data_IF_318119253675
#
_entry.id   IF_318119253675
#
_cell.length_a   1.000
_cell.length_b   1.000
_cell.length_c   1.000
_cell.angle_alpha   90.00
_cell.angle_beta   90.00
_cell.angle_gamma   90.00
#
_symmetry.space_group_name_H-M   'P 1'
#
loop_
_entity.id
_entity.type
_entity.pdbx_description
1 polymer ?
#
# COMPACT_ATOMS: atom_id res chain seq x y z
N UNK A 1 -24.95 5.83 24.05
CA UNK A 1 -24.30 5.31 23.53
C UNK A 1 -24.48 3.81 22.60
N UNK A 2 -24.66 3.86 21.10
CA UNK A 2 -25.08 3.03 20.28
C UNK A 2 -24.27 2.15 20.25
N UNK A 3 -24.62 0.67 20.33
CA UNK A 3 -23.52 -0.53 20.32
C UNK A 3 -23.43 -0.53 18.78
N UNK A 4 -22.30 -1.44 18.36
CA UNK A 4 -22.19 -1.99 16.73
C UNK A 4 -22.78 -2.98 17.07
N UNK A 5 -23.71 -3.40 16.25
CA UNK A 5 -24.16 -4.94 15.70
C UNK A 5 -23.05 -5.58 14.90
N UNK A 6 -22.60 -6.62 14.97
CA UNK A 6 -21.80 -7.18 14.06
C UNK A 6 -22.96 -8.52 13.68
N UNK A 7 -23.04 -8.84 12.69
CA UNK A 7 -23.73 -9.58 11.53
C UNK A 7 -25.30 -9.07 10.89
N UNK A 8 -24.97 -9.28 9.79
CA UNK A 8 -26.41 -9.32 8.80
C UNK A 8 -27.51 -9.05 9.03
N UNK A 9 -28.38 -8.32 9.62
CA UNK A 9 -29.38 -7.79 10.11
C UNK A 9 -29.68 -6.10 10.03
N UNK A 10 -30.09 -5.57 8.60
CA UNK A 10 -30.62 -4.39 9.05
C UNK A 10 -29.93 -3.00 9.69
N UNK A 11 -28.95 -2.42 8.51
CA UNK A 11 -28.96 -0.97 8.98
C UNK A 11 -29.53 -0.19 8.10
N UNK A 12 -29.83 1.08 8.26
CA UNK A 12 -30.66 1.75 7.81
C UNK A 12 -29.56 2.67 6.99
N UNK A 13 -29.50 3.17 5.97
CA UNK A 13 -28.31 3.97 5.75
C UNK A 13 -27.63 5.06 6.85
N UNK A 14 -26.74 4.74 6.77
CA UNK A 14 -25.81 6.11 7.84
C UNK A 14 -25.89 7.45 6.92
N UNK A 15 -26.09 8.15 7.90
CA UNK A 15 -26.61 9.89 7.16
C UNK A 15 -25.86 10.83 7.67
N UNK A 16 -24.71 10.12 8.72
CA UNK A 16 -23.60 10.81 9.44
C UNK A 16 -22.96 10.20 10.09
N UNK A 17 -21.25 10.90 9.65
CA UNK A 17 -20.97 10.27 11.14
C UNK A 17 -19.64 11.74 11.29
N UNK A 18 -19.39 11.30 12.84
CA UNK A 18 -18.33 12.51 13.07
C UNK A 18 -17.34 12.24 14.14
N UNK A 19 -16.12 12.88 14.32
CA UNK A 19 -15.44 12.41 15.29
C UNK A 19 -14.97 13.63 16.00
N UNK A 20 -15.52 13.65 17.45
CA UNK A 20 -14.69 15.18 17.95
C UNK A 20 -15.73 16.24 17.18
N UNK A 21 -16.66 15.77 17.32
CA UNK A 21 -17.81 16.88 16.00
C UNK A 21 -17.19 17.40 15.02
N UNK A 22 -16.06 17.07 14.25
CA UNK A 22 -15.71 17.09 12.94
C UNK A 22 -16.21 15.97 12.31
N UNK A 23 -17.14 16.23 10.86
CA UNK A 23 -18.00 15.38 10.30
C UNK A 23 -16.91 14.89 9.58
N UNK A 24 -16.98 13.55 9.17
CA UNK A 24 -16.42 12.64 8.22
C UNK A 24 -16.92 12.27 6.87
N UNK A 25 -16.70 12.24 5.65
CA UNK A 25 -17.34 11.86 4.33
C UNK A 25 -17.76 10.37 4.66
N UNK A 26 -18.84 10.02 4.16
CA UNK A 26 -19.61 8.46 4.00
C UNK A 26 -19.28 8.26 2.55
N UNK A 27 -18.59 6.79 2.78
CA UNK A 27 -19.57 5.98 1.56
C UNK A 27 -20.14 6.64 0.35
N UNK A 28 -19.80 6.81 -0.89
CA UNK A 28 -20.81 7.37 -1.85
C UNK A 28 -21.66 6.19 -2.25
N UNK A 29 -22.74 6.19 -2.70
CA UNK A 29 -23.43 5.42 -3.01
C UNK A 29 -23.34 4.73 -4.57
N UNK A 30 -22.60 5.50 -5.48
CA UNK A 30 -22.13 5.09 -6.63
C UNK A 30 -20.44 5.17 -7.09
N UNK A 31 -19.38 4.65 -7.18
CA UNK A 31 -18.24 5.33 -7.78
C UNK A 31 -18.06 5.81 -8.56
N UNK A 32 -17.91 6.78 -8.77
CA UNK A 32 -17.05 7.68 -9.78
C UNK A 32 -15.56 7.41 -10.07
N UNK A 33 -14.98 7.78 -8.71
CA UNK A 33 -13.14 7.71 -8.57
C UNK A 33 -12.40 7.07 -8.02
N UNK A 34 -11.65 6.77 -7.84
CA UNK A 34 -10.64 6.72 -6.83
C UNK A 34 -9.36 6.53 -6.76
N UNK A 35 -8.88 7.09 -6.23
CA UNK A 35 -7.09 7.31 -5.39
C UNK A 35 -6.62 6.71 -4.41
N UNK A 36 -5.83 6.02 -5.34
CA UNK A 36 -4.62 5.04 -4.99
C UNK A 36 -3.11 5.32 -4.99
N UNK A 37 -2.37 5.07 -3.56
CA UNK A 37 -1.28 5.59 -3.48
C UNK A 37 -1.15 4.64 -1.78
N UNK A 38 0.52 4.79 -1.39
CA UNK A 38 0.92 4.21 -0.21
C UNK A 38 2.11 4.77 -0.20
N UNK A 39 3.02 4.30 1.04
CA UNK A 39 4.40 4.81 1.14
C UNK A 39 4.50 6.05 1.49
N UNK A 40 4.07 6.34 2.46
CA UNK A 40 3.83 8.24 2.44
C UNK A 40 4.83 8.50 3.71
N UNK A 41 5.05 7.76 4.01
CA UNK A 41 5.69 8.54 5.75
C UNK A 41 7.27 9.17 5.33
N UNK A 42 7.68 9.95 6.29
CA UNK A 42 8.60 10.64 5.77
C UNK A 42 10.19 9.35 6.48
N UNK A 43 11.04 9.22 5.50
CA UNK A 43 11.88 8.42 6.44
C UNK A 43 13.05 8.69 6.72
N UNK A 44 12.86 8.06 7.91
CA UNK A 44 14.03 8.62 9.36
C UNK A 44 14.47 7.17 9.64
N UNK A 45 15.34 6.63 8.98
CA UNK A 45 15.92 5.55 9.41
C UNK A 45 17.30 5.03 9.63
N UNK A 46 17.71 5.27 11.07
CA UNK A 46 19.27 4.96 11.79
C UNK A 46 20.20 3.67 10.82
N UNK A 47 20.72 3.62 10.67
CA UNK A 47 21.69 2.52 10.16
C UNK A 47 21.97 1.21 10.84
N UNK A 48 21.93 0.23 10.85
CA UNK A 48 21.81 -1.54 11.59
C UNK A 48 22.90 -0.91 12.72
N UNK A 49 22.05 -0.46 13.73
CA UNK A 49 22.68 -0.72 15.42
C UNK A 49 22.25 -2.07 15.37
N UNK A 50 22.88 -2.85 15.94
CA UNK A 50 22.72 -4.58 16.20
C UNK A 50 21.34 -4.54 16.60
N UNK A 51 20.81 -3.84 17.85
CA UNK A 51 19.27 -4.51 18.16
C UNK A 51 18.17 -3.97 17.80
N UNK A 52 18.34 -3.18 16.36
CA UNK A 52 17.13 -2.84 15.79
C UNK A 52 17.18 -3.85 14.58
N UNK A 53 18.45 -4.04 13.88
CA UNK A 53 18.69 -5.22 12.60
C UNK A 53 17.73 -6.68 13.24
N UNK A 54 17.57 -6.83 14.15
CA UNK A 54 16.77 -8.47 14.59
C UNK A 54 14.96 -8.10 14.22
N UNK A 55 14.91 -6.64 14.13
CA UNK A 55 13.21 -6.64 13.55
C UNK A 55 12.93 -6.20 12.10
N UNK A 56 13.83 -6.47 11.43
CA UNK A 56 13.68 -6.13 10.36
C UNK A 56 14.48 -7.17 9.43
N UNK A 57 13.67 -8.45 8.77
CA UNK A 57 14.35 -9.17 8.01
C UNK A 57 14.58 -8.94 6.85
N UNK A 58 14.13 -7.89 6.51
CA UNK A 58 13.36 -7.75 4.54
C UNK A 58 13.91 -6.78 3.80
N UNK A 59 15.43 -6.09 4.55
CA UNK A 59 16.27 -5.44 4.21
C UNK A 59 17.79 -6.65 3.85
N UNK A 60 17.78 -7.56 4.18
CA UNK A 60 18.69 -8.08 3.80
C UNK A 60 19.70 -7.97 2.62
N UNK A 61 18.87 -7.77 1.33
CA UNK A 61 19.66 -7.42 0.19
C UNK A 61 19.68 -5.97 -0.09
N UNK A 62 19.11 -5.03 0.45
CA UNK A 62 18.88 -3.60 0.34
C UNK A 62 19.75 -2.66 0.83
N UNK A 63 21.24 -3.46 0.96
CA UNK A 63 22.35 -2.91 1.72
C UNK A 63 22.66 -1.46 1.26
N UNK A 64 22.22 -0.92 0.30
CA UNK A 64 22.58 0.94 0.17
C UNK A 64 21.07 1.58 0.54
N UNK A 65 20.08 0.78 1.37
CA UNK A 65 19.12 1.49 1.93
C UNK A 65 18.83 1.95 3.45
N UNK A 66 19.95 1.34 4.29
CA UNK A 66 20.49 1.33 5.63
C UNK A 66 21.38 3.09 5.73
N UNK A 67 19.98 3.82 6.71
CA UNK A 67 21.07 5.17 7.20
C UNK A 67 20.59 5.98 6.43
N UNK A 68 19.38 6.33 5.39
CA UNK A 68 18.93 6.71 4.24
C UNK A 68 17.82 7.37 5.45
N UNK A 69 17.81 8.84 5.34
CA UNK A 69 16.92 10.02 5.82
C UNK A 69 16.84 11.25 4.75
N UNK A 70 15.49 11.06 4.45
CA UNK A 70 14.88 12.31 4.05
C UNK A 70 14.76 13.29 4.41
N UNK A 71 14.52 14.49 4.03
CA UNK A 71 14.30 15.75 4.26
C UNK A 71 13.30 16.17 4.10
N UNK A 72 12.09 15.38 5.67
CA UNK A 72 10.90 15.78 6.07
C UNK A 72 10.84 17.08 6.02
N UNK A 73 11.81 17.99 6.31
CA UNK A 73 10.96 19.75 6.50
C UNK A 73 10.99 20.11 4.86
N UNK A 74 11.34 19.02 3.66
CA UNK A 74 11.41 19.89 2.09
C UNK A 74 10.38 19.19 1.36
N UNK A 75 9.30 20.39 1.34
CA UNK A 75 8.26 19.61 0.74
C UNK A 75 8.72 18.88 -1.20
N UNK A 76 9.82 19.45 -1.55
CA UNK A 76 10.32 18.66 -2.68
C UNK A 76 10.58 17.15 -2.48
N UNK A 77 11.40 17.01 -1.71
CA UNK A 77 12.30 15.88 -1.13
C UNK A 77 10.81 14.36 -0.81
N UNK A 78 10.02 14.97 -0.07
CA UNK A 78 8.81 15.00 0.83
C UNK A 78 7.82 15.41 0.39
N UNK A 79 6.85 14.28 -0.71
CA UNK A 79 5.60 15.49 -1.39
C UNK A 79 4.55 15.37 -1.08
N UNK A 80 4.61 14.69 0.57
CA UNK A 80 2.82 14.11 0.87
C UNK A 80 2.01 14.85 0.85
N UNK A 81 1.81 15.97 2.03
CA UNK A 81 1.29 17.34 1.87
C UNK A 81 0.69 18.10 0.36
N UNK A 82 1.32 18.61 -0.21
CA UNK A 82 0.91 19.04 -1.78
C UNK A 82 0.43 18.02 -2.12
N UNK A 83 1.21 16.15 -2.13
CA UNK A 83 0.06 15.40 -3.46
C UNK A 83 -1.25 15.18 -2.62
N UNK A 84 -1.74 15.29 -1.15
CA UNK A 84 -3.03 14.97 -0.37
C UNK A 84 -3.82 16.33 -1.05
N UNK A 85 -3.24 17.49 -0.95
CA UNK A 85 -4.05 18.86 -1.20
C UNK A 85 -4.63 18.97 -2.64
N UNK A 86 -3.44 18.38 -3.58
CA UNK A 86 -3.91 17.87 -5.11
C UNK A 86 -4.98 17.13 -5.28
N UNK A 87 -4.86 15.85 -4.49
CA UNK A 87 -5.69 15.05 -5.02
C UNK A 87 -7.00 15.35 -4.12
N UNK A 88 -7.19 16.27 -3.01
CA UNK A 88 -8.54 16.38 -2.59
C UNK A 88 -9.19 17.53 -3.19
N UNK A 89 -7.94 18.75 -3.94
CA UNK A 89 -9.18 19.88 -4.54
C UNK A 89 -8.79 19.55 -6.22
N UNK A 90 -8.34 18.74 -6.76
CA UNK A 90 -8.42 18.78 -8.43
C UNK A 90 -8.62 17.01 -8.44
N UNK A 91 -8.31 16.17 -8.20
CA UNK A 91 -9.17 15.01 -8.45
C UNK A 91 -10.54 14.81 -7.50
N UNK A 92 -10.73 15.21 -6.43
CA UNK A 92 -11.73 14.67 -5.74
C UNK A 92 -12.58 13.57 -5.49
N UNK A 93 -11.78 12.42 -4.85
CA UNK A 93 -12.01 10.58 -5.14
C UNK A 93 -13.33 10.71 -4.71
N UNK A 94 -14.37 9.76 -5.00
CA UNK A 94 -15.24 8.96 -4.38
C UNK A 94 -14.31 8.20 -3.05
N UNK A 95 -13.74 7.50 -3.36
CA UNK A 95 -12.94 6.76 -2.10
C UNK A 95 -11.31 7.01 -2.35
N UNK A 96 -10.50 7.05 -1.16
CA UNK A 96 -9.07 6.41 -0.95
C UNK A 96 -8.57 5.56 -1.26
N UNK A 97 -7.95 4.73 -1.41
CA UNK A 97 -7.10 3.63 -0.77
C UNK A 97 -5.62 3.56 -0.24
N UNK A 98 -5.44 4.08 0.97
CA UNK A 98 -3.87 3.70 1.47
C UNK A 98 -3.19 2.12 1.61
N UNK A 99 -2.45 1.96 0.44
CA UNK A 99 -1.96 0.66 0.88
C UNK A 99 -0.57 0.81 1.27
N UNK A 100 -0.95 1.08 2.87
CA UNK A 100 0.14 1.20 3.95
C UNK A 100 1.21 2.10 3.86
N UNK A 101 2.20 1.74 5.25
CA UNK A 101 3.51 2.27 5.57
C UNK A 101 3.22 4.30 5.27
N UNK A 102 2.68 4.26 6.38
CA UNK A 102 2.50 5.73 6.92
C UNK A 102 3.45 6.16 7.79
N UNK A 103 3.87 5.63 8.81
CA UNK A 103 5.26 6.24 9.77
C UNK A 103 6.50 5.58 9.39
N UNK A 104 7.04 6.32 8.86
CA UNK A 104 8.67 6.05 8.50
C UNK A 104 9.64 7.01 9.88
N UNK A 105 9.20 7.70 10.66
CA UNK A 105 9.99 8.44 11.59
C UNK A 105 10.32 7.39 12.84
N UNK A 106 11.40 6.07 11.98
CA UNK A 106 11.55 5.33 13.11
C UNK A 106 12.88 5.54 14.24
N UNK A 107 13.61 6.48 13.62
CA UNK A 107 14.55 6.94 14.62
C UNK A 107 15.02 8.54 14.64
N UNK A 108 15.27 8.51 15.44
CA UNK A 108 15.83 10.46 15.78
C UNK A 108 16.74 10.80 14.32
N UNK A 109 16.70 11.83 14.21
CA UNK A 109 17.27 12.59 13.00
C UNK A 109 18.62 12.74 13.52
N UNK A 110 20.19 12.79 12.42
CA UNK A 110 21.12 12.45 12.73
C UNK A 110 21.44 13.96 13.29
N UNK A 111 22.47 14.16 14.27
CA UNK A 111 23.28 15.33 14.75
C UNK A 111 23.88 15.82 13.33
N UNK A 112 23.45 17.36 13.25
CA UNK A 112 23.88 17.74 12.46
C UNK A 112 23.38 18.14 11.22
N UNK A 113 22.94 16.97 10.79
CA UNK A 113 21.26 17.45 9.71
C UNK A 113 20.33 18.35 9.97
N UNK A 114 20.68 18.97 9.02
CA UNK A 114 18.87 19.94 9.04
C UNK A 114 17.91 19.80 8.40
N UNK A 115 17.61 18.40 7.54
CA UNK A 115 16.44 17.82 6.80
C UNK A 115 15.31 18.24 7.44
N UNK A 116 15.82 17.00 8.18
CA UNK A 116 15.03 16.07 9.62
C UNK A 116 15.08 17.16 10.52
N UNK A 117 15.97 17.81 11.17
CA UNK A 117 15.98 18.79 12.36
C UNK A 117 14.97 18.93 12.75
N UNK A 118 14.28 18.24 14.18
CA UNK A 118 13.23 18.46 15.15
C UNK A 118 12.41 17.84 14.86
N UNK A 119 12.15 16.51 13.99
CA UNK A 119 11.55 15.51 13.67
C UNK A 119 11.27 15.01 14.96
N UNK A 120 9.87 14.52 14.81
CA UNK A 120 9.46 13.66 16.07
C UNK A 120 10.44 12.32 15.30
N UNK A 121 10.00 11.37 15.94
CA UNK A 121 9.97 9.87 15.69
C UNK A 121 9.80 8.73 17.13
N UNK A 122 9.33 7.93 16.63
CA UNK A 122 9.20 6.70 17.32
C UNK A 122 7.25 6.55 16.77
N UNK A 123 6.80 5.13 17.27
CA UNK A 123 5.44 5.28 17.85
C UNK A 123 4.60 6.08 18.85
N UNK A 124 4.72 7.14 18.65
CA UNK A 124 3.78 7.96 19.07
C UNK A 124 2.95 8.85 18.31
N UNK A 125 2.01 10.18 19.04
CA UNK A 125 0.93 11.01 18.39
C UNK A 125 1.70 11.67 17.38
N UNK A 126 2.96 12.34 17.82
CA UNK A 126 3.29 13.58 16.82
C UNK A 126 4.39 12.93 15.94
N UNK A 127 5.09 11.92 15.57
CA UNK A 127 4.97 11.15 14.93
C UNK A 127 3.61 11.06 13.66
N UNK A 128 3.07 10.50 14.46
CA UNK A 128 1.60 10.17 13.16
C UNK A 128 0.97 11.46 12.71
N UNK A 129 1.04 12.38 13.73
CA UNK A 129 0.85 13.15 13.46
C UNK A 129 1.41 14.41 12.14
N UNK A 130 2.82 13.96 12.00
CA UNK A 130 3.67 14.52 11.31
C UNK A 130 3.60 13.64 9.83
N UNK A 131 3.77 12.46 9.91
CA UNK A 131 4.05 11.93 9.10
C UNK A 131 2.51 11.09 7.78
N UNK A 132 1.01 11.47 9.27
CA UNK A 132 -0.01 11.66 8.21
C UNK A 132 -1.18 12.29 8.53
N UNK A 133 -1.50 12.13 9.41
CA UNK A 133 -2.86 13.15 9.94
C UNK A 133 -2.47 14.73 9.63
N UNK A 134 -1.53 15.30 9.78
CA UNK A 134 -1.06 16.59 9.36
C UNK A 134 -1.15 16.92 7.66
N UNK A 135 -0.37 16.11 6.64
CA UNK A 135 0.11 16.08 5.48
C UNK A 135 -1.72 15.34 4.79
N UNK A 136 -1.98 14.45 5.52
CA UNK A 136 -3.29 14.12 5.24
C UNK A 136 -4.59 14.66 5.25
N UNK A 137 -4.49 15.84 5.91
CA UNK A 137 -5.33 16.28 6.61
C UNK A 137 -6.79 17.26 5.34
N UNK A 138 -7.14 17.46 4.90
CA UNK A 138 -7.49 18.09 3.32
C UNK A 138 -8.23 16.68 2.62
N UNK A 139 -7.35 15.58 2.76
CA UNK A 139 -8.19 14.48 2.04
C UNK A 139 -8.80 13.91 3.02
N UNK A 140 -8.38 13.52 4.04
CA UNK A 140 -9.08 13.29 4.67
C UNK A 140 -10.55 13.64 5.23
N UNK A 141 -10.64 14.76 4.62
CA UNK A 141 -12.13 15.57 5.23
C UNK A 141 -12.69 15.55 4.11
N UNK A 142 -12.23 15.15 2.57
CA UNK A 142 -12.63 15.16 1.33
C UNK A 142 -12.99 13.69 0.83
N UNK A 143 -12.71 12.84 1.30
CA UNK A 143 -13.08 11.59 0.99
C UNK A 143 -13.47 10.15 2.23
N UNK A 144 -13.97 9.62 1.86
CA UNK A 144 -13.82 7.98 2.97
C UNK A 144 -12.50 7.22 2.35
N UNK A 145 -11.85 6.44 3.28
CA UNK A 145 -10.81 5.88 3.39
C UNK A 145 -10.82 4.62 3.27
N UNK A 146 -10.24 3.63 2.44
CA UNK A 146 -9.70 2.24 2.89
C UNK A 146 -8.02 2.16 3.77
N UNK A 147 -7.69 1.65 4.45
CA UNK A 147 -6.59 1.34 4.93
C UNK A 147 -6.25 0.39 5.00
N UNK A 148 -4.87 0.03 4.72
CA UNK A 148 -4.15 -1.34 4.38
C UNK A 148 -2.48 -1.24 5.87
N UNK A 149 -2.72 -2.15 6.60
CA UNK A 149 -1.22 -2.11 7.22
C UNK A 149 -0.43 -2.67 6.23
N UNK A 150 0.80 -2.01 6.66
CA UNK A 150 2.09 -1.64 6.01
C UNK A 150 3.48 -2.52 7.15
N UNK A 151 4.49 -2.95 6.81
CA UNK A 151 5.55 -3.52 7.27
C UNK A 151 6.21 -2.41 8.19
N UNK A 152 6.08 -1.36 8.08
CA UNK A 152 6.16 -0.05 8.75
C UNK A 152 5.66 0.03 10.38
N UNK A 153 4.02 -0.93 9.70
CA UNK A 153 2.78 -1.08 11.04
C UNK A 153 3.16 -2.21 11.28
N UNK A 154 3.85 -2.68 11.51
CA UNK A 154 4.09 -4.23 12.13
C UNK A 154 4.17 -3.97 14.11
N UNK A 155 4.04 -5.16 14.94
CA UNK A 155 4.07 -4.41 16.50
C UNK A 155 5.11 -4.36 17.03
N UNK A 156 6.61 -4.86 15.87
CA UNK A 156 8.03 -4.79 16.29
C UNK A 156 8.33 -2.90 16.00
N UNK A 157 7.51 -2.17 15.06
CA UNK A 157 7.77 -0.92 14.67
C UNK A 157 6.51 0.05 15.43
N UNK A 158 5.51 0.14 14.12
CA UNK A 158 4.64 1.07 14.42
C UNK A 158 3.00 0.78 14.39
N UNK A 159 3.47 -0.33 14.78
CA UNK A 159 1.46 -1.39 14.99
C UNK A 159 0.74 -1.04 16.44
N UNK A 160 1.40 -0.37 17.38
CA UNK A 160 0.44 0.01 18.01
C UNK A 160 -0.31 1.29 18.08
N UNK A 161 0.17 2.39 17.17
CA UNK A 161 -0.14 3.46 16.37
C UNK A 161 -1.39 3.31 15.18
N UNK A 162 -1.02 2.20 14.46
CA UNK A 162 -2.12 1.33 13.59
C UNK A 162 -2.93 0.99 14.40
N UNK A 163 -2.93 0.05 15.11
CA UNK A 163 -3.83 -0.37 15.41
C UNK A 163 -5.30 0.44 16.82
N UNK A 164 -4.36 1.41 16.87
CA UNK A 164 -5.28 2.82 17.30
C UNK A 164 -5.94 3.89 16.68
N UNK A 165 -4.98 3.60 15.83
CA UNK A 165 -5.77 5.33 14.65
C UNK A 165 -6.61 4.82 13.21
N UNK A 166 -6.05 3.41 12.61
CA UNK A 166 -6.04 3.09 11.09
C UNK A 166 -6.98 2.23 11.29
N UNK A 167 -7.09 0.83 12.21
CA UNK A 167 -7.48 0.02 12.09
C UNK A 167 -9.16 -0.15 11.98
N UNK A 168 -9.96 -0.95 11.29
CA UNK A 168 -11.09 -0.53 11.04
C UNK A 168 -11.50 -1.55 12.24
N UNK A 169 -11.56 -1.99 13.10
CA UNK A 169 -11.56 -2.84 14.45
C UNK A 169 -12.11 -1.87 15.56
N UNK A 170 -13.13 -1.68 16.17
CA UNK A 170 -13.10 -0.22 17.44
C UNK A 170 -12.13 -1.33 18.26
N UNK A 171 -11.26 0.00 19.04
CA UNK A 171 -10.41 -0.15 19.82
C UNK A 171 -11.22 -0.34 21.06
N UNK A 172 -10.94 -1.92 21.29
CA UNK A 172 -11.58 -1.85 23.13
C UNK A 172 -11.07 -1.88 24.55
N UNK A 173 -9.79 -0.50 24.54
CA UNK A 173 -9.42 -0.36 25.33
C UNK A 173 -8.47 0.65 25.30
N UNK A 174 -7.57 1.73 26.17
CA UNK A 174 -6.90 2.42 26.16
C UNK A 174 -5.49 2.30 25.32
N UNK A 175 -4.99 0.83 25.29
CA UNK A 175 -4.04 0.30 24.26
C UNK A 175 -4.31 -0.87 23.62
N UNK A 176 -4.80 -0.69 22.23
CA UNK A 176 -5.32 -1.78 21.05
C UNK A 176 -4.18 -2.83 21.43
N UNK A 177 -4.60 -4.09 20.97
CA UNK A 177 -3.38 -5.05 21.19
C UNK A 177 -2.77 -5.02 19.53
N UNK A 178 -1.12 -4.94 19.44
CA UNK A 178 -1.38 -5.22 17.90
C UNK A 178 -0.84 -6.79 18.11
N UNK A 179 -1.41 -7.08 17.35
CA UNK A 179 -1.37 -8.52 16.43
C UNK A 179 -0.66 -8.44 15.25
N UNK A 180 0.32 -9.81 15.37
CA UNK A 180 1.30 -10.15 14.31
C UNK A 180 0.55 -10.26 13.02
N UNK A 181 -0.39 -10.62 12.87
CA UNK A 181 -1.51 -10.68 11.70
C UNK A 181 -2.91 -10.66 12.11
N UNK A 182 -3.39 -9.63 11.12
CA UNK A 182 -4.76 -9.54 11.04
C UNK A 182 -5.16 -10.27 10.51
N UNK A 183 -6.86 -10.44 10.40
CA UNK A 183 -7.77 -10.97 9.88
C UNK A 183 -8.02 -10.45 8.38
N UNK A 184 -8.41 -10.78 7.48
CA UNK A 184 -8.51 -10.28 6.10
C UNK A 184 -10.02 -9.77 6.32
N UNK A 185 -10.54 -8.44 6.19
CA UNK A 185 -11.73 -8.59 6.11
C UNK A 185 -12.32 -7.76 4.88
N UNK A 186 -13.17 -8.12 4.19
CA UNK A 186 -14.22 -7.59 3.00
C UNK A 186 -15.32 -6.32 3.66
N UNK A 187 -15.19 -5.03 2.74
CA UNK A 187 -15.89 -3.62 2.48
C UNK A 187 -16.25 -3.38 1.32
N UNK A 188 -17.46 -3.25 1.13
CA UNK A 188 -18.16 -2.68 0.23
C UNK A 188 -18.62 -0.86 0.29
N UNK A 189 -17.82 -0.64 -0.81
CA UNK A 189 -18.35 0.97 -1.06
C UNK A 189 -18.67 1.62 -2.50
N UNK A 190 -19.67 2.12 -2.43
CA UNK A 190 -20.55 2.15 -3.90
C UNK A 190 -20.73 1.03 -4.73
N UNK A 191 -21.10 -0.04 -4.18
CA UNK A 191 -21.34 -0.95 -4.76
C UNK A 191 -20.40 -2.08 -5.36
N UNK A 192 -19.41 -1.78 -4.80
CA UNK A 192 -17.77 -2.52 -5.21
C UNK A 192 -17.32 -3.33 -3.89
N UNK A 193 -16.69 -4.14 -3.83
CA UNK A 193 -16.21 -5.15 -2.97
C UNK A 193 -15.01 -4.98 -2.92
N UNK A 194 -14.11 -5.25 -1.85
CA UNK A 194 -12.58 -4.69 -1.60
C UNK A 194 -12.38 -5.90 -0.37
N UNK A 195 -11.72 -6.99 -0.52
CA UNK A 195 -10.54 -7.50 0.43
C UNK A 195 -10.02 -6.64 0.66
N UNK A 196 -9.30 -6.63 1.90
CA UNK A 196 -8.02 -6.31 2.32
C UNK A 196 -7.38 -7.20 3.17
N UNK A 197 -6.12 -7.43 2.80
CA UNK A 197 -5.56 -8.48 3.14
C UNK A 197 -3.98 -7.95 3.94
N UNK A 198 -3.54 -8.44 5.44
CA UNK A 198 -2.63 -7.90 6.30
C UNK A 198 -1.68 -8.74 5.43
N UNK A 199 -0.81 -8.38 4.35
CA UNK A 199 0.48 -9.00 4.16
C UNK A 199 1.97 -7.81 4.64
N UNK A 200 1.29 -7.50 5.93
CA UNK A 200 2.56 -6.61 6.37
C UNK A 200 3.89 -7.41 6.70
N UNK A 201 3.27 -8.37 7.47
CA UNK A 201 4.71 -9.56 7.75
C UNK A 201 5.01 -10.40 6.81
N UNK A 202 4.70 -10.24 5.92
CA UNK A 202 4.58 -11.96 4.65
C UNK A 202 6.31 -11.33 4.16
N UNK A 203 6.96 -12.12 4.69
CA UNK A 203 8.43 -11.62 4.06
C UNK A 203 8.71 -11.67 2.08
N UNK A 204 9.88 -10.94 2.18
CA UNK A 204 9.89 -10.87 0.08
C UNK A 204 10.65 -12.24 0.34
N UNK A 205 11.18 -12.89 0.56
CA UNK A 205 12.28 -14.22 0.51
C UNK A 205 11.84 -15.40 1.53
N UNK A 206 12.44 -16.60 0.57
CA UNK A 206 12.39 -17.58 1.33
C UNK A 206 13.88 -18.35 2.00
N UNK A 207 13.85 -18.26 3.03
CA UNK A 207 15.23 -19.17 3.45
C UNK A 207 15.08 -20.67 2.96
N UNK A 208 16.08 -21.15 2.94
CA UNK A 208 16.09 -22.50 2.19
C UNK A 208 15.76 -23.64 2.70
N UNK A 209 14.50 -23.68 3.65
CA UNK A 209 14.06 -24.32 4.46
C UNK A 209 12.48 -24.08 4.09
N UNK A 210 12.36 -23.42 3.26
CA UNK A 210 11.30 -22.95 2.52
C UNK A 210 10.40 -21.45 2.96
N UNK A 211 9.27 -21.09 2.31
CA UNK A 211 8.72 -20.02 2.93
C UNK A 211 7.51 -20.13 3.63
N UNK A 212 7.35 -19.09 4.61
CA UNK A 212 6.41 -19.03 5.68
C UNK A 212 5.33 -18.67 4.82
N UNK A 213 4.38 -19.54 3.69
CA UNK A 213 3.40 -19.20 3.36
C UNK A 213 2.20 -19.81 3.58
N UNK A 214 1.66 -20.35 5.08
CA UNK A 214 0.86 -21.12 5.38
C UNK A 214 -0.04 -20.45 6.19
N UNK A 215 0.38 -19.36 6.79
CA UNK A 215 -0.91 -18.58 7.36
C UNK A 215 -1.47 -17.30 6.27
N UNK A 216 -0.94 -17.25 5.28
CA UNK A 216 -1.07 -16.10 4.22
C UNK A 216 -2.31 -17.25 3.22
N UNK A 217 -2.10 -18.29 2.62
CA UNK A 217 -2.98 -19.52 2.15
C UNK A 217 -3.68 -19.52 3.00
N UNK A 218 -3.65 -19.48 4.46
CA UNK A 218 -5.19 -19.38 5.19
C UNK A 218 -6.34 -18.70 5.18
N UNK A 219 -5.79 -17.43 4.80
CA UNK A 219 -5.86 -16.26 4.69
C UNK A 219 -6.77 -16.13 3.34
N UNK A 220 -6.26 -16.53 2.25
CA UNK A 220 -6.41 -16.88 0.92
C UNK A 220 -7.92 -17.95 0.70
N UNK A 221 -7.72 -18.95 1.43
CA UNK A 221 -8.79 -19.76 1.26
C UNK A 221 -9.92 -19.51 1.74
N UNK A 222 -9.83 -18.79 2.56
CA UNK A 222 -11.18 -17.73 3.69
C UNK A 222 -11.88 -16.78 3.13
N UNK A 223 -11.25 -16.17 1.85
CA UNK A 223 -11.83 -15.67 0.93
C UNK A 223 -12.72 -16.09 0.47
N UNK A 224 -14.14 -15.43 0.18
CA UNK A 224 -15.29 -15.61 -0.47
C UNK A 224 -15.52 -14.23 -1.16
N UNK A 225 -14.65 -14.10 -2.47
CA UNK A 225 -14.76 -12.75 -3.41
C UNK A 225 -15.76 -12.90 -4.06
N UNK A 226 -16.52 -11.74 -4.31
CA UNK A 226 -17.73 -11.73 -5.30
C UNK A 226 -17.07 -11.32 -6.69
N UNK A 227 -17.71 -11.83 -8.05
CA UNK A 227 -17.30 -11.15 -9.38
C UNK A 227 -16.89 -9.45 -9.10
N UNK A 228 -15.72 -8.69 -9.72
CA UNK A 228 -15.30 -7.73 -9.83
C UNK A 228 -15.10 -7.11 -8.55
N UNK A 229 -14.60 -7.92 -7.61
CA UNK A 229 -14.03 -7.70 -6.19
C UNK A 229 -12.50 -6.93 -6.36
N UNK A 230 -12.31 -6.31 -5.93
CA UNK A 230 -10.68 -5.92 -5.95
C UNK A 230 -9.75 -6.37 -4.34
N UNK A 231 -8.69 -6.93 -4.76
CA UNK A 231 -7.76 -7.41 -3.22
C UNK A 231 -6.66 -6.33 -3.06
N UNK A 232 -6.65 -5.58 -1.82
CA UNK A 232 -6.00 -4.66 -1.45
C UNK A 232 -4.80 -5.22 -0.35
N UNK A 233 -3.17 -5.06 -0.79
CA UNK A 233 -2.18 -5.71 -0.51
C UNK A 233 -1.14 -4.52 0.24
N UNK A 234 -0.31 -4.83 1.00
CA UNK A 234 0.55 -3.51 1.70
C UNK A 234 1.67 -4.18 0.50
N UNK A 235 2.42 -5.36 0.81
CA UNK A 235 3.17 -6.14 0.09
C UNK A 235 2.87 -6.83 -1.12
N UNK A 236 3.32 -6.61 -2.44
CA UNK A 236 2.84 -7.19 -3.38
C UNK A 236 2.70 -8.53 -3.65
N UNK A 237 1.59 -9.48 -4.41
CA UNK A 237 2.10 -10.46 -4.36
C UNK A 237 3.31 -11.22 -5.54
N UNK A 238 2.82 -9.83 -6.82
CA UNK A 238 3.98 -10.20 -7.77
C UNK A 238 4.81 -8.32 -7.75
N UNK A 239 5.90 -8.37 -7.58
CA UNK A 239 6.62 -6.96 -7.56
C UNK A 239 7.87 -7.26 -8.07
N UNK A 240 8.59 -6.12 -9.33
CA UNK A 240 9.78 -6.59 -9.34
C UNK A 240 10.79 -5.44 -8.97
N UNK A 241 11.81 -5.42 -8.29
CA UNK A 241 12.67 -4.50 -8.37
C UNK A 241 13.79 -4.30 -8.74
N UNK A 242 14.25 -3.21 -8.71
CA UNK A 242 16.15 -3.16 -8.97
C UNK A 242 17.15 -2.94 -7.41
N UNK A 243 17.61 -3.70 -7.32
CA UNK A 243 18.77 -3.96 -6.36
C UNK A 243 20.23 -3.63 -6.92
N UNK A 244 21.38 -3.20 -6.23
CA UNK A 244 22.55 -3.67 -6.51
C UNK A 244 23.25 -4.70 -5.56
N UNK A 245 23.57 -5.58 -6.47
CA UNK A 245 24.40 -6.50 -6.34
C UNK A 245 25.81 -6.44 -5.28
N UNK A 246 25.61 -6.93 -4.15
CA UNK A 246 26.86 -6.53 -2.36
C UNK A 246 28.71 -6.51 -3.56
N UNK A 247 27.88 -7.48 -4.04
CA UNK A 247 29.92 -8.49 -4.67
C UNK A 247 30.29 -7.56 -5.49
N UNK A 248 29.18 -7.29 -6.80
CA UNK A 248 29.69 -6.88 -8.10
C UNK A 248 29.44 -5.35 -8.52
N UNK A 249 28.30 -5.32 -7.01
CA UNK A 249 28.37 -3.50 -7.53
C UNK A 249 27.67 -3.40 -8.86
N UNK A 250 26.97 -4.54 -9.40
CA UNK A 250 25.79 -4.53 -10.72
C UNK A 250 24.64 -4.10 -10.15
N UNK A 251 23.50 -3.49 -11.22
CA UNK A 251 22.11 -3.63 -10.59
C UNK A 251 21.98 -5.11 -11.47
N UNK A 252 20.68 -5.03 -10.72
CA UNK A 252 20.16 -6.84 -11.20
C UNK A 252 18.58 -6.25 -10.68
N UNK A 253 18.21 -7.12 -11.92
CA UNK A 253 16.67 -7.36 -11.43
C UNK A 253 15.86 -8.32 -10.40
N UNK A 254 15.46 -7.63 -9.21
CA UNK A 254 14.94 -8.59 -8.07
C UNK A 254 13.53 -9.09 -8.36
N UNK A 255 13.04 -9.87 -7.48
CA UNK A 255 11.31 -10.38 -7.56
C UNK A 255 11.08 -10.19 -6.14
N UNK A 256 9.99 -9.53 -5.35
CA UNK A 256 9.85 -9.75 -4.24
C UNK A 256 8.23 -10.30 -4.24
N UNK A 257 7.99 -10.58 -3.01
CA UNK A 257 7.16 -11.95 -1.78
C UNK A 257 6.68 -13.04 -2.28
N UNK A 258 8.09 -13.87 -2.39
CA UNK A 258 8.04 -14.92 -2.70
C UNK A 258 7.46 -15.86 -1.42
N UNK A 259 7.07 -15.24 -0.10
CA UNK A 259 6.22 -15.71 0.33
C UNK A 259 4.42 -15.47 0.03
N UNK A 260 4.33 -14.34 -0.31
CA UNK A 260 2.83 -14.72 -1.18
C UNK A 260 2.49 -15.36 -2.23
N UNK A 261 3.94 -15.44 -3.07
CA UNK A 261 3.11 -16.31 -4.37
C UNK A 261 3.35 -17.84 -3.64
N UNK A 262 4.27 -18.69 -2.90
CA UNK A 262 4.18 -19.20 -2.61
C UNK A 262 3.09 -19.91 -2.34
N UNK A 263 2.07 -19.09 -1.21
CA UNK A 263 0.65 -19.27 -0.52
C UNK A 263 -0.88 -18.93 -1.69
N UNK A 264 0.09 -18.71 -2.96
CA UNK A 264 -1.08 -19.12 -3.80
C UNK A 264 -0.78 -20.19 -4.48
N UNK A 265 0.10 -21.58 -4.15
CA UNK A 265 0.46 -22.46 -4.87
C UNK A 265 -0.43 -23.42 -5.43
N UNK A 266 -1.71 -23.13 -4.60
CA UNK A 266 -2.83 -24.47 -4.27
C UNK A 266 -3.67 -23.93 -5.73
N UNK A 267 -3.84 -22.48 -6.04
CA UNK A 267 -4.55 -21.25 -7.31
C UNK A 267 -3.90 -21.87 -8.07
N UNK A 268 -2.70 -22.35 -8.26
CA UNK A 268 -1.31 -22.04 -9.83
C UNK A 268 -0.84 -20.66 -9.64
N UNK A 269 -0.50 -19.66 -8.62
CA UNK A 269 -0.25 -18.73 -8.42
C UNK A 269 -1.43 -17.67 -8.49
N UNK A 270 -2.70 -18.09 -8.90
CA UNK A 270 -3.53 -17.48 -9.10
C UNK A 270 -4.40 -16.51 -7.69
N UNK A 271 -5.09 -15.33 -7.80
CA UNK A 271 -5.73 -15.46 -6.87
C UNK A 271 -7.16 -15.58 -6.77
N UNK A 272 -8.15 -16.04 -5.30
CA UNK A 272 -9.51 -16.57 -5.35
C UNK A 272 -10.06 -16.00 -6.63
N UNK A 273 -10.93 -16.60 -7.38
CA UNK A 273 -11.83 -16.29 -8.25
C UNK A 273 -12.42 -15.46 -7.75
N UNK A 274 -12.56 -14.57 -8.74
CA UNK A 274 -13.87 -13.39 -8.39
C UNK A 274 -13.18 -11.85 -8.23
N UNK A 275 -11.18 -12.22 -7.49
CA UNK A 275 -11.02 -10.78 -7.61
C UNK A 275 -10.04 -10.34 -9.10
N UNK A 276 -10.42 -9.21 -9.51
CA UNK A 276 -10.27 -8.76 -11.06
C UNK A 276 -9.34 -7.49 -10.89
N UNK A 277 -8.60 -7.17 -9.44
CA UNK A 277 -7.54 -6.31 -9.40
C UNK A 277 -7.01 -6.75 -8.35
N UNK A 278 -5.55 -6.60 -8.36
CA UNK A 278 -4.43 -6.61 -7.06
C UNK A 278 -4.34 -5.78 -6.80
N UNK A 279 -4.38 -4.75 -5.48
CA UNK A 279 -3.42 -3.15 -5.24
C UNK A 279 -2.49 -3.65 -4.24
N UNK A 280 -1.26 -2.80 -4.43
CA UNK A 280 -0.29 -2.99 -3.53
C UNK A 280 0.97 -1.77 -3.33
N UNK A 281 1.52 -1.43 -2.31
CA UNK A 281 2.78 -0.66 -2.09
C UNK A 281 3.80 -1.44 -1.86
N UNK A 282 4.70 -0.95 -0.96
CA UNK A 282 5.90 -1.33 -0.28
C UNK A 282 7.30 -1.38 -1.36
N UNK A 283 6.95 -1.26 -2.20
CA UNK A 283 7.63 -0.93 -3.12
C UNK A 283 7.71 0.32 -4.11
N UNK A 284 8.75 1.18 -3.44
CA UNK A 284 8.50 2.60 -3.75
C UNK A 284 8.67 3.30 -5.16
N UNK A 285 8.00 2.66 -5.99
CA UNK A 285 7.80 3.23 -7.21
C UNK A 285 6.18 2.68 -7.58
N UNK A 286 5.97 3.31 -9.24
CA UNK A 286 4.68 2.83 -9.54
C UNK A 286 4.83 1.61 -10.34
N UNK A 287 3.91 0.27 -10.44
CA UNK A 287 4.44 -0.53 -11.37
C UNK A 287 2.78 -1.43 -11.65
N UNK A 288 2.64 -1.69 -13.11
CA UNK A 288 2.11 -1.94 -13.30
C UNK A 288 2.16 -3.46 -14.09
N UNK A 289 0.99 -4.55 -13.91
CA UNK A 289 1.73 -6.00 -14.26
C UNK A 289 0.32 -6.67 -14.56
N UNK A 290 0.78 -7.52 -16.03
CA UNK A 290 -0.19 -8.24 -16.32
C UNK A 290 0.36 -9.79 -17.17
N UNK A 291 -0.53 -10.82 -17.10
CA UNK A 291 0.35 -12.55 -16.95
C UNK A 291 -0.40 -13.13 -18.53
N UNK A 292 0.65 -13.57 -18.16
CA UNK A 292 0.25 -14.55 -19.99
C UNK A 292 -0.58 -15.67 -19.79
N UNK A 293 -0.62 -15.89 -18.41
CA UNK A 293 -1.89 -16.73 -18.00
C UNK A 293 -3.34 -16.21 -17.92
N UNK A 294 -3.40 -15.10 -17.95
CA UNK A 294 -4.54 -14.05 -17.81
C UNK A 294 -5.26 -14.18 -16.80
N UNK A 295 -4.09 -14.31 -15.48
CA UNK A 295 -4.62 -13.91 -13.97
C UNK A 295 -4.99 -12.54 -13.53
N UNK A 296 -5.24 -12.19 -12.89
CA UNK A 296 -5.82 -10.88 -12.31
C UNK A 296 -4.58 -9.68 -12.13
N UNK A 297 -4.47 -8.62 -12.83
CA UNK A 297 -3.40 -7.98 -12.89
C UNK A 297 -2.91 -7.04 -11.97
N UNK A 298 -2.23 -6.44 -11.44
CA UNK A 298 -1.44 -6.34 -10.44
C UNK A 298 -0.96 -4.70 -10.34
N UNK A 299 -1.32 -3.59 -9.28
CA UNK A 299 -0.64 -2.24 -9.36
C UNK A 299 0.02 -1.96 -8.70
N UNK A 300 1.27 -1.96 -8.37
CA UNK A 300 2.25 -1.44 -7.00
C UNK A 300 2.15 -0.07 -6.93
N UNK A 301 1.57 0.75 -6.07
CA UNK A 301 1.73 2.17 -6.15
C UNK A 301 2.00 2.55 -4.44
N UNK A 302 3.81 1.97 -4.58
CA UNK A 302 4.08 2.93 -3.54
C UNK A 302 4.67 4.24 -3.59
N UNK A 303 4.54 4.87 -5.37
CA UNK A 303 5.18 6.00 -5.42
C UNK A 303 4.80 7.14 -4.19
N UNK A 304 3.90 7.06 -3.43
CA UNK A 304 3.57 8.10 -2.71
C UNK A 304 4.72 9.60 -2.45
N UNK A 305 4.95 8.83 -1.55
CA UNK A 305 6.13 10.15 -1.41
C UNK A 305 7.58 10.06 -0.24
N UNK A 306 7.67 8.73 -0.04
CA UNK A 306 8.64 7.53 1.03
C UNK A 306 10.16 7.60 -0.48
N UNK A 307 11.42 8.20 -0.16
CA UNK A 307 12.42 7.55 -1.05
C UNK A 307 11.77 6.99 -1.52
N UNK A 308 12.43 6.92 -2.97
CA UNK A 308 12.41 6.42 -3.81
C UNK A 308 13.11 5.17 -4.16
N UNK A 309 12.50 3.60 -4.44
CA UNK A 309 13.25 2.34 -4.92
C UNK A 309 14.24 2.64 -6.18
N UNK A 310 14.81 1.89 -6.33
CA UNK A 310 15.84 2.49 -7.60
C UNK A 310 14.89 1.78 -8.92
N UNK A 311 15.16 2.82 -9.68
CA UNK A 311 14.51 2.50 -11.20
C UNK A 311 14.92 1.39 -12.12
N UNK A 312 13.37 0.71 -12.32
CA UNK A 312 13.64 -0.53 -12.97
C UNK A 312 13.93 -0.04 -14.66
N UNK A 313 14.92 -0.69 -15.14
CA UNK A 313 15.71 -0.07 -16.61
C UNK A 313 15.43 -1.09 -17.64
N UNK A 314 14.85 -2.31 -16.82
CA UNK A 314 14.85 -3.31 -18.04
C UNK A 314 13.98 -3.61 -18.15
N UNK A 315 13.56 -4.08 -19.46
CA UNK A 315 11.92 -5.06 -20.11
C UNK A 315 11.39 -6.25 -19.39
N UNK A 316 10.27 -5.67 -18.59
CA UNK A 316 9.75 -7.17 -17.53
C UNK A 316 8.64 -8.02 -18.44
N UNK A 317 8.83 -7.56 -20.24
CA UNK A 317 8.14 -8.51 -20.59
C UNK A 317 8.38 -10.29 -20.59
N UNK A 318 8.08 -11.03 -20.79
CA UNK A 318 8.37 -12.09 -21.15
C UNK A 318 9.46 -12.78 -19.25
N UNK A 319 9.37 -11.77 -18.27
CA UNK A 319 9.73 -12.28 -17.13
C UNK A 319 9.47 -13.34 -16.44
N UNK A 320 9.81 -13.99 -16.24
CA UNK A 320 9.45 -15.40 -15.07
C UNK A 320 9.11 -14.72 -13.66
N UNK A 321 7.45 -14.61 -13.32
CA UNK A 321 7.34 -14.43 -11.60
C UNK A 321 5.53 -15.03 -11.63
N UNK A 322 5.98 -16.13 -10.15
CA UNK A 322 4.66 -16.36 -9.82
C UNK A 322 4.28 -17.19 -10.56
N UNK A 323 4.87 -18.40 -11.21
CA UNK A 323 4.65 -19.47 -11.71
C UNK A 323 4.29 -19.35 -13.18
N UNK A 324 4.29 -17.83 -13.86
CA UNK A 324 4.01 -17.65 -15.10
C UNK A 324 5.16 -16.12 -15.67
N UNK A 325 4.48 -15.86 -17.02
CA UNK A 325 5.57 -14.83 -17.42
C UNK A 325 4.79 -13.75 -17.32
N UNK A 326 5.03 -12.36 -17.56
CA UNK A 326 4.52 -10.74 -17.83
C UNK A 326 4.16 -11.28 -19.06
N UNK A 327 3.34 -10.80 -19.27
CA UNK A 327 2.36 -10.42 -20.71
C UNK A 327 2.53 -8.73 -21.44
N UNK A 328 2.81 -7.81 -20.12
CA UNK A 328 2.89 -6.60 -20.54
C UNK A 328 3.10 -5.96 -19.04
N UNK A 329 3.91 -5.19 -19.04
CA UNK A 329 4.21 -4.26 -18.26
C UNK A 329 4.36 -2.52 -18.09
N UNK A 330 4.63 -1.95 -17.25
CA UNK A 330 4.99 -0.48 -17.37
C UNK A 330 5.23 -0.17 -16.20
N UNK A 331 6.31 0.75 -15.82
CA UNK A 331 6.74 1.25 -14.59
C UNK A 331 7.25 3.35 -14.79
N UNK A 332 6.94 2.88 -13.50
CA UNK A 332 7.09 4.92 -13.24
C UNK A 332 8.22 5.35 -11.65
N UNK A 333 8.78 6.15 -12.18
CA UNK A 333 10.00 6.16 -11.05
C UNK A 333 10.02 7.61 -10.56
N UNK A 334 8.74 8.44 -10.26
CA UNK A 334 8.43 9.54 -9.95
C UNK A 334 7.26 9.21 -8.46
N UNK A 335 7.36 10.68 -7.71
CA UNK A 335 6.69 10.52 -7.14
C UNK A 335 4.94 10.89 -7.50
N UNK A 336 3.73 10.05 -6.95
CA UNK A 336 2.37 10.59 -7.59
C UNK A 336 1.56 9.71 -6.58
N UNK A 337 0.37 9.60 -7.67
CA UNK A 337 -0.85 9.21 -7.08
C UNK A 337 -1.99 8.46 -8.86
N UNK A 338 -2.44 7.38 -8.29
CA UNK A 338 -3.49 7.05 -9.37
C UNK A 338 -4.76 7.20 -9.13
N UNK A 339 -5.74 7.53 -9.85
CA UNK A 339 -7.01 7.52 -10.52
C UNK A 339 -7.39 6.16 -10.83
N UNK A 340 -8.64 5.17 -10.29
CA UNK A 340 -9.10 4.44 -11.34
C UNK A 340 -10.40 5.16 -11.04
N UNK A 341 -10.88 5.42 -12.74
CA UNK A 341 -11.82 6.16 -12.96
C UNK A 341 -13.12 5.01 -13.58
N UNK A 342 -13.99 4.48 -13.73
CA UNK A 342 -15.34 3.61 -14.27
C UNK A 342 -15.10 4.28 -15.97
N UNK A 343 -14.58 3.07 -16.75
CA UNK A 343 -15.19 3.65 -18.11
C UNK A 343 -16.64 3.92 -18.52
N UNK A 344 -16.95 4.76 -19.64
CA UNK A 344 -18.19 5.03 -19.53
C UNK A 344 -19.41 4.17 -20.16
N UNK A 345 -18.64 2.85 -20.27
CA UNK A 345 -19.58 1.74 -21.12
C UNK A 345 -18.93 0.46 -19.32
N UNK A 346 -18.97 1.17 -18.24
CA UNK A 346 -18.59 -0.10 -16.98
C UNK A 346 -18.16 -1.46 -17.30
N UNK A 347 -17.12 -1.24 -18.36
CA UNK A 347 -16.44 -2.43 -19.15
C UNK A 347 -15.24 -3.01 -18.60
N UNK A 348 -14.52 -1.61 -18.06
CA UNK A 348 -12.96 -1.54 -17.90
C UNK A 348 -12.92 -0.04 -16.62
N UNK A 349 -11.70 -0.32 -15.96
CA UNK A 349 -11.69 0.91 -15.37
C UNK A 349 -10.32 1.67 -16.36
N UNK A 350 -10.13 3.13 -16.11
CA UNK A 350 -9.21 3.95 -16.46
C UNK A 350 -8.09 4.24 -15.20
N UNK A 351 -6.82 3.50 -15.76
CA UNK A 351 -6.17 4.04 -14.14
C UNK A 351 -4.97 4.76 -14.78
N UNK A 352 -5.15 6.20 -14.60
CA UNK A 352 -4.40 7.18 -14.44
C UNK A 352 -3.70 7.81 -13.33
N UNK A 353 -1.77 7.17 -14.11
CA UNK A 353 -1.14 8.04 -13.12
C UNK A 353 -0.79 9.56 -13.06
N UNK A 354 -0.69 10.13 -12.10
CA UNK A 354 -0.80 11.67 -11.92
C UNK A 354 0.32 11.79 -10.61
N UNK A 355 1.10 12.79 -11.75
CA UNK A 355 2.65 13.36 -10.30
C UNK A 355 1.93 14.48 -9.29
N UNK A 356 3.02 15.15 -8.33
CA UNK A 356 2.17 15.48 -7.01
C UNK A 356 1.48 16.64 -7.15
N UNK A 357 1.44 17.00 -8.76
CA UNK A 357 0.68 18.47 -8.88
C UNK A 357 -0.25 17.92 -10.00
N UNK A 358 -0.65 16.69 -10.15
CA UNK A 358 -1.89 16.48 -10.73
C UNK A 358 -1.77 16.39 -11.88
N UNK A 359 -0.38 16.55 -12.93
CA UNK A 359 -0.82 16.36 -14.03
C UNK A 359 -0.64 15.07 -14.45
N UNK A 360 -1.59 14.32 -15.49
CA UNK A 360 -1.59 13.05 -16.31
C UNK A 360 -0.72 12.80 -16.94
N UNK A 361 0.39 11.59 -16.68
CA UNK A 361 1.11 11.14 -17.14
C UNK A 361 1.31 9.81 -18.24
N UNK A 362 0.17 8.65 -17.50
CA UNK A 362 0.20 7.62 -17.56
C UNK A 362 -1.18 6.79 -17.43
N UNK A 363 -2.24 6.43 -18.91
CA UNK A 363 -3.77 6.10 -18.99
C UNK A 363 -2.97 4.40 -19.54
N UNK A 364 -3.47 3.74 -18.09
CA UNK A 364 -3.85 2.11 -18.54
C UNK A 364 -5.43 1.69 -18.49
N UNK A 365 -5.92 1.12 -19.30
CA UNK A 365 -7.12 0.62 -19.44
C UNK A 365 -6.88 -0.90 -18.69
N UNK A 366 -7.85 -1.25 -17.64
CA UNK A 366 -7.77 -2.35 -16.65
C UNK A 366 -9.01 -3.10 -16.64
N UNK A 367 -8.56 -4.19 -17.33
CA UNK A 367 -9.76 -5.30 -17.55
C UNK A 367 -9.52 -6.65 -16.06
N UNK A 368 -10.53 -7.59 -16.24
CA UNK A 368 -10.50 -8.47 -14.90
C UNK A 368 -9.08 -9.38 -15.14
N UNK A 369 -8.49 -9.37 -16.41
CA UNK A 369 -7.44 -10.44 -16.79
C UNK A 369 -5.92 -9.82 -17.41
N UNK A 370 -6.55 -8.13 -17.81
CA UNK A 370 -5.44 -7.46 -18.26
C UNK A 370 -5.25 -6.18 -17.99
N UNK A 371 -3.89 -5.46 -17.75
CA UNK A 371 -4.25 -4.04 -17.61
C UNK A 371 -3.03 -3.61 -19.14
N UNK A 372 -3.38 -2.26 -19.28
CA UNK A 372 -2.60 -2.00 -21.13
C UNK A 372 -2.23 -0.70 -20.92
N UNK A 373 -1.00 -0.13 -20.43
CA UNK A 373 -0.44 1.55 -20.51
C UNK A 373 -0.60 1.67 -22.29
N UNK A 374 -0.83 2.96 -22.26
CA UNK A 374 -0.38 4.15 -23.72
C UNK A 374 -0.13 5.28 -23.40
#
# INVERSE_FOLDING_TARGET
>A
MPSWCASSSCRRPTKSAAIAGQNLPLPPADLSSIAVFGDTGCRLKADKNAALAARDTDEADEVDEGGKFQDCNNKADWPFEPMSNTIAEKAKPGLVIHVGDYLYRESACPAGDQGCKGSPHGDNWDSWAADFFTPAATLLQAAPWIMTRGNHEICARGGIGYARLLDPSPATGPQPACVEMMDQYMVTVGGRAFIVLDSSNAPDDCPKTGCDSAPYAAQFAAMKPSAGTWLVTHRPIWGFTNSKDKNSGQRKLGIRNMTLQAALAQWNGRPPQGIDLVLSGHIHLWEALSFADGRSPQFVLGDGSTELAHKITEDLEGQPIGGTTVAAASTKHDFGYTIFEPSQQGKHWDATFYDTAGTANLTCKVEPTKATCK
#
